data_IF_018899159144
#
_entry.id   IF_018899159144
#
_cell.length_a   1.000
_cell.length_b   1.000
_cell.length_c   1.000
_cell.angle_alpha   90.00
_cell.angle_beta   90.00
_cell.angle_gamma   90.00
#
_symmetry.space_group_name_H-M   'P 1'
#
loop_
_entity.id
_entity.type
_entity.pdbx_description
1 polymer ?
#
# COMPACT_ATOMS: atom_id res chain seq x y z
N UNK A 1 9.34 -81.36 -35.03
CA UNK A 1 10.38 -82.26 -35.20
C UNK A 1 11.39 -80.63 -34.68
N UNK A 2 12.68 -80.87 -33.96
CA UNK A 2 12.90 -81.65 -33.25
C UNK A 2 13.77 -80.41 -32.14
N UNK A 3 13.45 -80.28 -30.76
CA UNK A 3 13.76 -79.76 -29.48
C UNK A 3 15.46 -79.02 -29.79
N UNK A 4 16.01 -78.43 -28.28
CA UNK A 4 16.26 -78.83 -26.90
C UNK A 4 16.40 -77.49 -26.33
N UNK A 5 15.87 -77.30 -25.08
CA UNK A 5 16.21 -76.60 -24.09
C UNK A 5 16.72 -77.28 -22.94
N UNK A 6 18.20 -77.13 -22.37
CA UNK A 6 18.42 -76.62 -20.74
C UNK A 6 18.41 -75.73 -20.45
N UNK A 7 18.11 -75.12 -19.23
CA UNK A 7 18.39 -74.30 -18.41
C UNK A 7 19.60 -74.61 -17.69
N UNK A 8 20.15 -73.48 -16.63
CA UNK A 8 20.66 -74.11 -15.41
C UNK A 8 20.42 -72.84 -14.45
N UNK A 9 20.21 -73.32 -13.45
CA UNK A 9 19.90 -72.18 -12.11
C UNK A 9 20.56 -71.28 -11.61
N UNK A 10 20.17 -70.29 -10.89
CA UNK A 10 20.25 -69.36 -9.56
C UNK A 10 21.64 -69.13 -9.30
N UNK A 11 21.82 -68.07 -9.67
CA UNK A 11 23.02 -67.16 -8.49
C UNK A 11 21.92 -65.69 -7.84
N UNK A 12 22.47 -65.55 -6.80
CA UNK A 12 20.96 -64.48 -5.73
C UNK A 12 20.88 -63.65 -6.45
N UNK A 13 20.20 -62.78 -6.15
CA UNK A 13 19.91 -61.30 -6.19
C UNK A 13 20.22 -60.31 -5.07
N UNK A 14 20.90 -59.20 -5.52
CA UNK A 14 21.86 -58.24 -4.52
C UNK A 14 20.48 -57.66 -3.79
N UNK A 15 21.17 -57.63 -2.67
CA UNK A 15 20.27 -57.38 -1.43
C UNK A 15 19.84 -55.60 -1.65
N UNK A 16 18.74 -55.48 -1.35
CA UNK A 16 18.45 -54.49 -1.22
C UNK A 16 18.97 -53.27 -0.22
N UNK A 17 19.65 -52.40 -1.04
CA UNK A 17 20.39 -51.55 0.00
C UNK A 17 19.31 -51.04 0.68
N UNK A 18 18.95 -51.26 2.01
CA UNK A 18 19.11 -50.06 2.93
C UNK A 18 18.76 -49.50 2.77
N UNK A 19 17.27 -47.89 2.69
CA UNK A 19 17.66 -46.59 2.61
C UNK A 19 18.25 -46.41 3.95
N UNK A 20 19.43 -45.76 4.55
CA UNK A 20 19.94 -45.43 5.14
C UNK A 20 19.36 -44.03 5.48
N UNK A 21 18.45 -44.34 6.85
CA UNK A 21 17.54 -43.18 7.21
C UNK A 21 18.01 -41.74 6.63
N UNK A 22 17.37 -41.25 6.46
CA UNK A 22 17.78 -39.34 6.09
C UNK A 22 17.62 -39.23 7.54
N UNK A 23 18.66 -38.70 7.75
CA UNK A 23 18.66 -37.89 9.29
C UNK A 23 17.63 -37.01 9.23
N UNK A 24 16.79 -37.01 10.18
CA UNK A 24 15.96 -35.72 10.39
C UNK A 24 16.48 -34.48 10.48
N UNK A 25 16.10 -33.81 9.15
CA UNK A 25 16.95 -32.50 8.60
C UNK A 25 16.90 -31.57 9.64
N UNK A 26 18.07 -31.54 9.64
CA UNK A 26 18.51 -30.16 11.22
C UNK A 26 17.43 -29.17 10.76
N UNK A 27 16.59 -28.54 11.72
CA UNK A 27 15.62 -27.61 11.02
C UNK A 27 16.23 -26.03 10.51
N UNK A 28 16.42 -25.72 9.59
CA UNK A 28 16.76 -24.86 9.10
C UNK A 28 16.63 -23.51 10.47
N UNK A 29 18.06 -22.89 10.18
CA UNK A 29 17.87 -22.09 11.20
C UNK A 29 18.80 -20.94 10.75
N UNK A 30 18.82 -19.46 11.37
CA UNK A 30 19.39 -18.72 11.26
C UNK A 30 19.35 -17.47 12.30
N UNK A 31 20.53 -17.07 12.83
CA UNK A 31 20.96 -16.55 14.03
C UNK A 31 21.00 -17.62 15.22
N UNK A 32 20.99 -19.15 15.19
CA UNK A 32 20.35 -20.01 16.33
C UNK A 32 19.42 -19.71 16.83
N UNK A 33 18.13 -19.47 15.89
CA UNK A 33 16.22 -19.31 15.84
C UNK A 33 16.14 -20.64 14.49
N UNK A 34 15.21 -21.16 14.73
CA UNK A 34 14.30 -21.82 13.64
C UNK A 34 13.53 -20.97 12.98
N UNK A 35 13.59 -21.32 11.47
CA UNK A 35 13.49 -20.43 10.57
C UNK A 35 11.72 -20.91 10.55
N UNK A 36 10.89 -19.88 10.21
CA UNK A 36 9.34 -20.30 10.61
C UNK A 36 9.03 -21.06 9.21
N UNK A 37 9.90 -20.76 7.86
CA UNK A 37 9.77 -21.53 6.95
C UNK A 37 10.62 -22.32 6.50
N UNK A 38 11.17 -23.41 6.70
CA UNK A 38 12.37 -24.11 7.34
C UNK A 38 12.67 -24.36 5.69
N UNK A 39 12.13 -24.60 4.25
CA UNK A 39 11.89 -24.93 3.17
C UNK A 39 12.57 -23.88 2.43
N UNK A 40 12.46 -22.51 2.74
CA UNK A 40 12.03 -21.31 1.97
C UNK A 40 13.88 -20.66 2.44
N UNK A 41 14.05 -19.17 1.73
CA UNK A 41 15.37 -18.65 1.72
C UNK A 41 15.49 -17.86 2.97
N UNK A 42 16.41 -16.68 3.77
CA UNK A 42 15.95 -16.04 4.68
C UNK A 42 15.10 -14.75 4.39
N UNK A 43 15.40 -14.26 2.80
CA UNK A 43 14.55 -13.60 2.27
C UNK A 43 12.84 -13.38 2.54
N UNK A 44 12.68 -14.78 2.25
CA UNK A 44 11.69 -15.04 2.23
C UNK A 44 10.68 -16.00 3.38
N UNK A 45 10.91 -15.71 4.66
CA UNK A 45 10.74 -15.46 5.79
C UNK A 45 9.73 -14.91 6.36
N UNK A 46 9.11 -13.29 5.66
CA UNK A 46 8.35 -13.07 5.98
C UNK A 46 8.47 -11.93 7.12
N UNK A 47 7.50 -11.59 7.69
CA UNK A 47 7.06 -10.06 8.73
C UNK A 47 7.29 -11.39 10.16
N UNK A 48 6.96 -11.96 9.96
CA UNK A 48 7.02 -12.85 11.41
C UNK A 48 8.63 -12.53 11.85
N UNK A 49 9.54 -13.23 10.70
CA UNK A 49 11.30 -13.57 10.96
C UNK A 49 11.51 -11.83 11.17
N UNK A 50 11.55 -11.44 10.63
CA UNK A 50 11.49 -9.73 10.62
C UNK A 50 11.24 -9.14 11.98
N UNK A 51 10.31 -9.11 12.60
CA UNK A 51 9.90 -8.74 13.78
C UNK A 51 11.01 -9.35 14.73
N UNK A 52 11.28 -10.65 14.55
CA UNK A 52 11.69 -11.11 15.79
C UNK A 52 12.91 -11.11 15.39
N UNK A 53 13.55 -10.47 13.97
CA UNK A 53 14.76 -10.19 14.19
C UNK A 53 15.15 -8.80 14.60
N UNK A 54 14.12 -7.74 14.18
CA UNK A 54 14.12 -6.48 14.87
C UNK A 54 13.82 -6.40 16.61
N UNK A 55 13.03 -7.34 16.97
CA UNK A 55 13.37 -7.39 18.58
C UNK A 55 14.67 -7.79 18.86
N UNK A 56 15.05 -8.97 18.43
CA UNK A 56 16.18 -9.64 18.87
C UNK A 56 17.95 -8.26 18.63
N UNK A 57 17.06 -7.89 17.65
CA UNK A 57 18.73 -6.41 17.70
C UNK A 57 18.34 -5.82 18.73
N UNK A 58 17.06 -5.06 18.80
CA UNK A 58 16.80 -4.00 19.88
C UNK A 58 17.37 -4.50 21.17
N UNK A 59 16.98 -5.92 21.61
CA UNK A 59 18.01 -6.79 22.61
C UNK A 59 18.85 -6.49 22.80
N UNK A 60 19.73 -6.98 21.71
CA UNK A 60 21.31 -7.24 22.00
C UNK A 60 21.76 -5.52 22.17
N UNK A 61 21.18 -4.37 21.11
CA UNK A 61 21.64 -3.06 21.84
C UNK A 61 21.01 -2.79 23.18
N UNK A 62 20.25 -3.35 23.48
CA UNK A 62 19.79 -3.16 25.29
C UNK A 62 20.85 -3.58 26.56
N UNK A 63 21.70 -4.63 26.06
CA UNK A 63 22.59 -5.45 26.74
C UNK A 63 23.85 -4.64 26.90
N UNK A 64 23.80 -4.57 25.49
CA UNK A 64 25.35 -3.06 25.27
C UNK A 64 25.36 -1.80 26.27
N UNK A 65 23.95 -1.50 26.10
CA UNK A 65 23.80 -0.06 26.90
C UNK A 65 23.94 0.06 28.47
N UNK A 66 23.32 -1.22 28.46
CA UNK A 66 23.34 -1.27 30.48
C UNK A 66 24.78 -1.41 30.88
N UNK A 67 25.76 -0.89 31.01
CA UNK A 67 27.06 -0.84 30.84
C UNK A 67 27.89 -0.22 31.45
N UNK A 68 27.69 1.15 31.85
CA UNK A 68 28.51 2.59 32.55
C UNK A 68 27.91 3.57 32.56
N UNK A 69 27.10 3.22 34.12
CA UNK A 69 27.52 4.15 35.25
C UNK A 69 27.49 3.50 36.61
N UNK A 70 28.59 3.02 37.34
CA UNK A 70 28.70 3.00 38.68
C UNK A 70 30.32 3.61 38.86
N UNK A 71 30.20 4.00 40.38
CA UNK A 71 31.12 4.59 41.37
C UNK A 71 31.16 5.99 41.30
N UNK A 72 31.25 7.02 42.28
CA UNK A 72 32.15 6.64 43.44
C UNK A 72 31.14 7.85 44.22
N UNK A 73 31.24 7.87 45.80
CA UNK A 73 31.56 7.99 46.81
C UNK A 73 30.71 8.93 47.70
N UNK A 74 30.62 9.03 48.63
CA UNK A 74 29.56 8.96 50.35
C UNK A 74 30.57 9.70 51.21
N UNK A 75 30.09 11.13 52.17
CA UNK A 75 30.72 10.74 53.39
C UNK A 75 28.98 12.13 54.11
N UNK A 76 28.36 11.91 54.80
CA UNK A 76 28.57 11.69 56.62
C UNK A 76 28.66 13.25 57.12
N UNK A 77 27.53 13.28 57.47
CA UNK A 77 27.51 14.00 59.12
C UNK A 77 25.97 13.53 59.87
N UNK A 78 26.04 13.58 61.42
CA UNK A 78 25.20 12.58 62.46
C UNK A 78 24.26 13.74 63.00
N UNK A 79 22.83 13.29 63.49
CA UNK A 79 22.39 14.03 64.76
C UNK A 79 21.07 14.27 65.25
N UNK A 80 20.24 13.77 65.30
CA UNK A 80 19.27 13.54 66.41
C UNK A 80 17.81 14.08 66.26
N UNK A 81 17.04 13.73 66.67
CA UNK A 81 15.78 13.91 67.19
C UNK A 81 14.85 15.52 67.64
N UNK A 82 13.78 15.84 67.51
CA UNK A 82 12.96 17.13 67.91
C UNK A 82 12.75 18.02 66.73
N UNK A 83 11.03 17.73 67.11
CA UNK A 83 9.71 18.48 67.09
C UNK A 83 9.69 19.72 66.49
N UNK A 84 9.26 20.14 65.56
CA UNK A 84 8.20 21.44 64.97
C UNK A 84 8.66 22.78 65.33
N UNK A 85 8.18 23.33 63.84
CA UNK A 85 8.78 24.77 63.83
C UNK A 85 8.15 25.04 62.28
N UNK A 86 6.92 25.31 62.42
CA UNK A 86 6.58 26.42 60.52
C UNK A 86 7.53 27.48 60.22
N UNK A 87 7.76 26.92 58.76
CA UNK A 87 7.60 28.19 58.09
C UNK A 87 7.36 27.67 56.58
N UNK A 88 6.31 28.33 56.07
CA UNK A 88 5.54 28.45 54.55
C UNK A 88 6.89 28.04 53.26
N UNK A 89 6.63 27.70 52.27
CA UNK A 89 7.40 27.97 51.24
C UNK A 89 6.64 27.29 50.02
N UNK A 90 6.32 28.57 49.14
CA UNK A 90 5.32 28.21 47.71
C UNK A 90 5.06 26.34 47.09
N UNK A 91 3.91 26.47 47.11
CA UNK A 91 3.36 25.57 46.04
C UNK A 91 2.50 26.55 44.93
N UNK A 92 3.67 26.79 44.02
CA UNK A 92 3.17 26.90 42.69
C UNK A 92 2.09 25.83 42.22
N UNK A 93 1.06 26.40 42.24
CA UNK A 93 -0.13 25.73 41.94
C UNK A 93 0.07 25.30 39.95
N UNK A 94 0.00 23.87 40.01
CA UNK A 94 -0.34 23.11 38.90
C UNK A 94 -1.39 23.72 38.51
N UNK A 95 -1.63 24.35 37.45
CA UNK A 95 -2.94 24.64 36.63
C UNK A 95 -3.23 22.94 36.04
N UNK A 96 -4.00 22.50 36.92
CA UNK A 96 -4.77 21.40 36.35
C UNK A 96 -5.81 21.70 34.89
N UNK A 97 -5.05 21.97 33.90
CA UNK A 97 -5.91 22.07 32.28
C UNK A 97 -6.55 21.38 32.08
N UNK A 98 -7.74 20.97 32.81
CA UNK A 98 -8.68 19.88 32.08
C UNK A 98 -8.70 20.56 30.55
N UNK A 99 -7.96 19.68 29.24
CA UNK A 99 -8.21 19.93 28.05
C UNK A 99 -9.89 19.05 28.39
N UNK A 100 -10.92 19.97 27.58
CA UNK A 100 -12.20 18.21 27.49
C UNK A 100 -11.47 17.58 26.41
N UNK A 101 -11.83 16.32 27.14
CA UNK A 101 -11.78 15.11 26.35
C UNK A 101 -12.20 15.74 24.63
N UNK A 102 -12.08 15.45 23.79
CA UNK A 102 -12.61 15.50 22.66
C UNK A 102 -13.13 14.40 22.03
N UNK A 103 -14.28 13.68 22.37
CA UNK A 103 -14.92 12.59 22.29
C UNK A 103 -14.44 12.12 20.64
N UNK A 104 -13.49 11.25 20.91
CA UNK A 104 -12.90 10.59 19.81
C UNK A 104 -14.07 9.66 19.14
N UNK A 105 -14.11 10.18 17.68
CA UNK A 105 -15.13 9.20 17.15
C UNK A 105 -14.40 8.02 16.43
N UNK A 106 -15.04 6.67 16.74
CA UNK A 106 -14.37 5.28 15.90
C UNK A 106 -14.17 5.95 14.05
N UNK A 107 -12.59 5.40 13.85
CA UNK A 107 -12.32 5.28 12.17
C UNK A 107 -13.32 4.54 11.25
N UNK A 108 -13.87 5.73 10.32
CA UNK A 108 -14.57 4.49 9.62
C UNK A 108 -13.99 3.39 8.99
N UNK A 109 -14.78 2.27 9.10
CA UNK A 109 -14.08 1.07 8.29
C UNK A 109 -14.22 1.22 6.78
N UNK A 110 -13.13 0.90 5.41
CA UNK A 110 -13.32 1.36 4.06
C UNK A 110 -13.04 -0.29 3.82
N UNK A 111 -13.79 -0.68 2.71
CA UNK A 111 -12.82 -1.57 1.53
C UNK A 111 -11.38 -1.78 1.49
N UNK A 112 -10.89 -2.23 1.10
CA UNK A 112 -8.96 -2.53 0.93
C UNK A 112 -9.44 -2.19 -0.66
N UNK A 113 -10.03 -2.43 -1.01
CA UNK A 113 -10.11 -2.28 -2.77
C UNK A 113 -9.42 -3.09 -3.26
N UNK A 114 -9.69 -3.50 -4.63
CA UNK A 114 -9.12 -4.52 -5.49
C UNK A 114 -7.36 -4.84 -5.04
N UNK A 115 -6.41 -3.72 -4.93
CA UNK A 115 -4.88 -3.97 -4.62
C UNK A 115 -4.41 -4.21 -3.47
N UNK A 116 -4.87 -4.47 -2.09
CA UNK A 116 -3.92 -5.00 -1.09
C UNK A 116 -3.26 -5.85 -1.59
N UNK A 117 -1.65 -5.39 -0.74
CA UNK A 117 -0.22 -6.90 -1.01
C UNK A 117 -0.66 -7.99 0.17
N UNK A 118 -1.80 -8.09 0.49
CA UNK A 118 -2.46 -8.80 2.12
C UNK A 118 -2.40 -10.30 1.86
N UNK A 119 -2.72 -10.82 0.53
CA UNK A 119 -2.93 -12.34 0.07
C UNK A 119 -4.34 -12.24 -0.07
N UNK A 120 -5.35 -11.09 0.28
CA UNK A 120 -6.97 -11.47 0.21
C UNK A 120 -6.88 -10.97 -1.30
N UNK A 121 -6.20 -10.68 -2.38
CA UNK A 121 -6.80 -10.73 -3.47
C UNK A 121 -5.29 -11.41 -4.10
N UNK A 122 -4.84 -12.02 -3.64
CA UNK A 122 -4.24 -12.97 -4.59
C UNK A 122 -2.36 -12.62 -4.44
N UNK A 123 -1.74 -11.15 -4.45
CA UNK A 123 -0.88 -10.58 -4.43
C UNK A 123 -0.48 -10.54 -2.90
N UNK A 124 0.82 -11.03 -2.46
CA UNK A 124 1.00 -11.03 -0.84
C UNK A 124 2.61 -10.28 -0.56
N UNK A 125 2.90 -9.43 -0.19
CA UNK A 125 3.93 -8.87 0.22
C UNK A 125 4.10 -8.57 1.39
N UNK A 126 3.26 -9.18 2.61
CA UNK A 126 3.52 -9.58 4.06
C UNK A 126 4.42 -10.27 4.25
N UNK A 127 4.07 -11.82 3.14
CA UNK A 127 5.00 -12.92 3.31
C UNK A 127 6.54 -11.97 2.94
N UNK A 128 6.78 -11.28 2.57
CA UNK A 128 8.25 -10.78 2.10
C UNK A 128 9.31 -9.70 2.97
N UNK A 129 10.14 -10.54 3.11
CA UNK A 129 11.37 -10.13 4.49
C UNK A 129 11.75 -8.40 4.03
N UNK A 130 11.74 -7.59 4.59
CA UNK A 130 11.81 -6.02 4.45
C UNK A 130 10.60 -5.15 4.50
N UNK A 131 9.53 -6.06 3.90
CA UNK A 131 8.43 -4.97 4.32
C UNK A 131 7.68 -4.12 5.57
N UNK A 132 8.65 -4.52 6.28
CA UNK A 132 8.56 -3.87 7.55
C UNK A 132 9.37 -3.17 7.68
N UNK A 133 9.10 -1.65 7.26
CA UNK A 133 9.99 -0.55 6.86
C UNK A 133 9.21 0.93 6.83
N UNK A 134 9.95 1.21 7.28
CA UNK A 134 9.35 3.13 7.15
C UNK A 134 9.49 4.25 6.19
N UNK A 135 10.46 3.96 4.89
CA UNK A 135 10.33 4.45 3.56
C UNK A 135 10.21 3.26 2.95
N UNK A 136 8.90 3.27 2.40
CA UNK A 136 8.24 2.44 1.62
C UNK A 136 8.62 2.80 -0.05
N UNK A 137 9.20 4.03 -0.65
CA UNK A 137 9.14 4.22 -1.53
C UNK A 137 9.93 3.41 -2.47
N UNK A 138 10.52 2.77 -1.82
CA UNK A 138 11.38 1.66 -3.28
C UNK A 138 10.85 0.06 -2.92
N UNK A 139 11.14 -0.19 -4.32
CA UNK A 139 10.75 -2.12 -4.17
C UNK A 139 11.73 -2.41 -3.27
N UNK A 140 11.15 -3.43 -2.30
CA UNK A 140 12.21 -4.11 -1.41
C UNK A 140 13.40 -5.35 -2.55
N UNK A 141 13.02 -5.37 -3.56
CA UNK A 141 14.23 -6.28 -4.17
C UNK A 141 14.57 -6.07 -5.70
N UNK A 142 13.51 -5.13 -6.06
CA UNK A 142 13.79 -4.32 -7.52
C UNK A 142 14.28 -3.29 -7.52
N UNK A 143 15.14 -2.44 -6.77
CA UNK A 143 16.20 -1.22 -6.98
C UNK A 143 15.62 -0.38 -7.43
N UNK A 144 14.17 -0.26 -8.18
CA UNK A 144 13.54 0.84 -8.34
C UNK A 144 12.79 1.63 -7.12
N UNK A 145 12.57 2.59 -7.55
CA UNK A 145 11.74 3.82 -6.82
C UNK A 145 10.59 4.80 -6.80
N UNK A 146 9.51 4.73 -6.80
CA UNK A 146 8.58 5.55 -6.94
C UNK A 146 8.91 7.08 -6.35
N UNK A 147 8.78 7.71 -7.91
CA UNK A 147 9.44 9.00 -8.28
C UNK A 147 7.86 9.75 -7.23
N UNK A 148 8.17 10.72 -6.81
CA UNK A 148 6.81 12.10 -6.47
C UNK A 148 7.19 12.92 -5.28
N UNK A 149 5.98 13.90 -5.04
CA UNK A 149 6.65 14.87 -4.18
C UNK A 149 6.38 13.93 -2.88
N UNK A 150 7.63 14.22 -1.58
CA UNK A 150 7.37 13.20 -0.62
C UNK A 150 6.59 13.47 0.32
N UNK A 151 6.31 12.84 0.99
CA UNK A 151 5.69 12.54 2.40
C UNK A 151 5.48 12.01 3.04
N UNK A 152 5.89 12.52 4.39
CA UNK A 152 5.62 11.85 5.40
C UNK A 152 4.30 12.03 6.36
N UNK A 153 4.40 10.48 6.84
CA UNK A 153 2.89 10.11 7.50
C UNK A 153 2.73 9.62 8.46
N UNK A 154 2.48 9.99 9.73
CA UNK A 154 2.57 9.37 10.81
C UNK A 154 0.68 9.06 11.61
N UNK A 155 0.55 8.14 11.81
CA UNK A 155 -0.88 7.67 12.68
C UNK A 155 -0.25 7.58 14.12
N UNK A 156 -1.57 7.30 14.79
CA UNK A 156 -1.28 7.70 15.89
C UNK A 156 -2.81 6.62 16.33
N UNK A 157 -2.56 5.31 16.60
CA UNK A 157 -3.58 4.24 16.93
C UNK A 157 -3.55 3.91 18.33
N UNK A 158 -4.84 4.33 18.44
CA UNK A 158 -6.02 4.60 19.63
C UNK A 158 -6.55 3.53 20.10
N UNK A 159 -6.73 2.49 21.29
CA UNK A 159 -7.72 1.58 21.56
C UNK A 159 -8.49 2.45 22.85
N UNK A 160 -10.21 2.92 21.65
CA UNK A 160 -10.76 3.08 22.54
C UNK A 160 -11.55 2.51 23.56
N UNK A 161 -11.17 0.77 23.50
CA UNK A 161 -12.20 0.15 23.92
C UNK A 161 -11.34 -0.03 25.52
N UNK A 162 -9.90 -0.02 25.28
CA UNK A 162 -8.91 0.35 26.34
C UNK A 162 -9.07 1.63 27.20
N UNK A 163 -10.05 2.53 26.96
CA UNK A 163 -10.20 3.83 27.91
C UNK A 163 -9.34 5.03 26.69
N UNK A 164 -9.46 4.79 25.47
CA UNK A 164 -8.46 6.15 24.80
C UNK A 164 -7.01 5.79 25.09
N UNK A 165 -6.14 4.86 24.97
CA UNK A 165 -5.08 4.90 25.33
C UNK A 165 -4.66 4.46 24.03
N UNK A 166 -3.29 4.67 23.96
CA UNK A 166 -2.47 4.17 22.80
C UNK A 166 -1.73 3.05 22.98
N UNK A 167 -2.31 2.67 21.30
CA UNK A 167 -2.45 0.73 21.37
C UNK A 167 -1.05 0.66 20.74
N UNK A 168 -0.30 0.10 21.93
CA UNK A 168 1.41 -0.30 21.31
C UNK A 168 1.27 -2.20 20.82
N UNK A 169 2.12 -2.10 20.19
CA UNK A 169 2.67 -3.37 19.57
C UNK A 169 1.67 -3.83 17.96
N UNK A 170 0.56 -2.94 17.63
CA UNK A 170 -0.05 -2.81 16.76
C UNK A 170 0.83 -3.07 15.53
N UNK A 171 0.03 -3.78 14.16
CA UNK A 171 1.11 -3.56 13.15
C UNK A 171 0.20 -2.88 12.23
N UNK A 172 0.56 -1.97 11.45
CA UNK A 172 0.03 -1.16 10.65
C UNK A 172 0.58 -1.71 9.23
N UNK A 173 -0.23 -1.81 7.68
CA UNK A 173 -0.10 -2.00 6.37
C UNK A 173 -0.02 -0.47 6.12
N UNK A 174 0.63 -0.21 4.91
CA UNK A 174 0.52 0.81 4.45
C UNK A 174 0.30 0.82 2.85
N UNK A 175 -0.20 0.43 2.16
CA UNK A 175 -0.61 0.54 0.38
C UNK A 175 -0.88 1.81 0.20
N UNK A 176 -0.40 2.47 -1.21
CA UNK A 176 -1.18 3.51 -2.26
C UNK A 176 -0.45 3.39 -3.88
N UNK A 177 -1.15 3.90 -4.85
CA UNK A 177 -0.69 3.92 -5.62
C UNK A 177 0.89 4.73 -5.81
N UNK A 178 0.98 4.96 -6.82
CA UNK A 178 2.29 5.73 -7.55
C UNK A 178 2.03 6.78 -8.43
N UNK A 179 2.61 8.01 -8.69
CA UNK A 179 2.50 9.37 -9.38
C UNK A 179 1.70 9.23 -10.58
N UNK A 180 1.43 8.13 -10.94
CA UNK A 180 0.72 7.74 -12.30
C UNK A 180 -0.44 7.03 -12.11
N UNK A 181 -0.17 6.87 -10.64
CA UNK A 181 -2.00 6.07 -10.10
C UNK A 181 -2.19 4.36 -10.34
N UNK A 182 -1.06 4.12 -10.38
CA UNK A 182 -0.74 2.61 -10.56
C UNK A 182 -0.51 2.12 -9.18
N UNK A 183 -0.59 0.68 -9.31
CA UNK A 183 -0.43 -0.35 -7.78
C UNK A 183 0.68 -1.18 -8.66
N UNK A 184 1.47 -1.09 -7.66
CA UNK A 184 2.69 -2.22 -7.42
C UNK A 184 2.65 -3.82 -7.57
N UNK A 185 2.62 -4.51 -7.83
CA UNK A 185 1.91 -6.24 -8.20
C UNK A 185 0.55 -5.94 -9.18
N UNK A 186 0.07 -4.83 -9.38
CA UNK A 186 -1.38 -4.97 -10.29
C UNK A 186 -1.23 -4.35 -11.58
N UNK A 187 -0.85 -2.97 -11.37
CA UNK A 187 -0.97 -2.35 -12.97
C UNK A 187 0.12 -2.80 -13.76
N UNK A 188 -0.23 -2.49 -14.82
CA UNK A 188 0.78 -2.61 -16.03
C UNK A 188 1.58 -2.02 -16.20
N UNK A 189 3.05 -2.74 -16.13
CA UNK A 189 4.11 -2.49 -16.27
C UNK A 189 5.17 -1.87 -14.36
N UNK A 190 3.94 -2.74 -13.69
CA UNK A 190 4.71 -2.23 -12.64
C UNK A 190 4.40 -3.63 -11.71
N UNK A 191 4.05 -4.94 -12.46
CA UNK A 191 4.03 -6.01 -11.59
C UNK A 191 4.57 -7.09 -11.11
N UNK A 192 5.47 -6.45 -11.03
CA UNK A 192 7.17 -7.21 -10.40
C UNK A 192 7.70 -6.14 -8.77
N UNK A 193 7.35 -5.06 -8.82
CA UNK A 193 7.25 -3.78 -8.59
C UNK A 193 6.64 -4.29 -6.91
N UNK A 194 7.25 -3.75 -5.90
CA UNK A 194 6.94 -3.98 -4.33
C UNK A 194 6.93 -2.31 -3.56
N UNK A 195 7.27 -1.32 -4.35
CA UNK A 195 7.32 0.00 -3.93
C UNK A 195 5.67 0.43 -3.24
N UNK A 196 5.76 1.30 -2.39
CA UNK A 196 4.72 1.85 -1.78
C UNK A 196 4.06 1.05 -0.50
N UNK A 197 4.74 0.16 -0.45
CA UNK A 197 3.66 -0.94 -0.05
C UNK A 197 4.76 -1.21 1.50
N UNK A 198 3.84 -1.50 2.99
CA UNK A 198 4.85 -1.08 3.58
C UNK A 198 4.35 -1.58 5.05
N UNK A 199 4.76 -2.27 6.48
CA UNK A 199 4.51 -2.43 7.46
C UNK A 199 4.99 -1.77 8.83
N UNK A 200 4.57 -1.02 9.86
CA UNK A 200 4.99 -0.55 10.78
C UNK A 200 4.57 -0.99 12.16
N UNK A 201 5.14 -1.27 13.33
CA UNK A 201 4.65 -1.93 14.29
C UNK A 201 4.73 -0.70 15.64
N UNK A 202 3.81 -0.27 15.80
CA UNK A 202 3.20 0.86 17.36
C UNK A 202 3.82 0.89 18.38
N UNK A 203 4.47 1.68 18.28
CA UNK A 203 5.40 1.91 19.71
C UNK A 203 4.94 2.28 21.27
N UNK A 204 5.12 2.59 21.80
CA UNK A 204 4.98 2.59 23.20
C UNK A 204 3.71 4.29 23.34
N UNK A 205 3.91 5.13 21.94
CA UNK A 205 2.68 5.83 22.26
C UNK A 205 1.63 5.36 20.99
N UNK A 206 1.82 4.64 20.43
CA UNK A 206 0.78 4.21 19.44
C UNK A 206 0.91 4.67 17.88
N UNK A 207 2.18 4.51 17.63
CA UNK A 207 2.59 5.58 17.01
C UNK A 207 3.24 4.91 15.96
N UNK A 208 3.22 4.63 14.07
CA UNK A 208 3.95 4.67 13.80
C UNK A 208 4.12 6.18 12.12
N UNK A 209 5.10 5.97 11.78
CA UNK A 209 5.42 6.76 10.66
C UNK A 209 5.88 6.01 9.22
N UNK A 210 5.50 6.75 8.29
CA UNK A 210 6.35 6.47 6.64
C UNK A 210 6.81 7.66 6.24
N UNK A 211 7.33 7.21 5.70
CA UNK A 211 7.92 7.85 4.45
C UNK A 211 7.58 7.42 2.92
N UNK A 212 6.65 8.15 2.22
CA UNK A 212 6.15 7.67 1.05
C UNK A 212 5.64 8.84 -0.31
N UNK A 213 5.36 9.04 -1.31
CA UNK A 213 5.36 10.33 -1.70
C UNK A 213 3.39 10.53 -2.16
N UNK A 214 3.24 11.54 -2.25
CA UNK A 214 2.10 11.90 -2.60
C UNK A 214 1.06 10.98 -3.84
N UNK A 215 -0.17 10.57 -3.68
CA UNK A 215 -0.22 9.56 -4.35
C UNK A 215 -1.11 9.99 -5.66
N UNK A 216 -0.99 9.33 -6.56
CA UNK A 216 -1.32 9.75 -8.00
C UNK A 216 -2.83 9.83 -7.91
N UNK A 217 -3.94 10.65 -9.10
CA UNK A 217 -5.54 10.56 -9.17
C UNK A 217 -5.87 9.56 -10.24
N UNK A 218 -5.80 8.38 -9.89
CA UNK A 218 -6.81 7.02 -11.16
C UNK A 218 -8.02 7.27 -11.53
N UNK A 219 -8.41 7.15 -12.50
CA UNK A 219 -9.58 7.23 -12.92
C UNK A 219 -10.68 6.73 -11.92
N UNK A 220 -12.51 7.86 -11.70
CA UNK A 220 -13.07 7.00 -10.68
C UNK A 220 -12.67 7.40 -9.19
N UNK A 221 -11.42 7.45 -8.59
CA UNK A 221 -10.78 7.34 -7.25
C UNK A 221 -10.42 8.52 -6.82
N UNK A 222 -11.34 9.61 -5.95
CA UNK A 222 -10.37 10.42 -5.17
C UNK A 222 -9.09 10.24 -4.67
N UNK A 223 -8.06 10.96 -4.47
CA UNK A 223 -6.66 10.10 -4.42
C UNK A 223 -6.34 9.88 -2.66
N UNK A 224 -5.96 9.11 -2.32
CA UNK A 224 -5.98 8.30 -1.31
C UNK A 224 -4.60 7.21 -0.90
N UNK A 225 -4.88 6.91 0.47
CA UNK A 225 -3.72 6.37 0.87
C UNK A 225 -4.87 5.15 1.31
N UNK A 226 -4.36 3.89 1.71
CA UNK A 226 -5.33 2.96 2.10
C UNK A 226 -4.11 2.07 3.25
N UNK A 227 -4.76 1.51 4.91
CA UNK A 227 -4.30 1.27 5.58
C UNK A 227 -5.01 0.21 5.87
N UNK A 228 -4.37 -0.71 6.73
CA UNK A 228 -5.56 -1.81 7.44
C UNK A 228 -4.42 -1.81 8.87
N UNK A 229 -4.94 -2.40 10.03
CA UNK A 229 -4.53 -2.55 11.46
C UNK A 229 -4.80 -3.41 11.55
N UNK A 230 -3.78 -4.57 12.46
CA UNK A 230 -4.02 -6.11 13.24
C UNK A 230 -3.39 -5.54 14.80
N UNK A 231 -4.23 -6.26 15.67
CA UNK A 231 -3.97 -6.26 16.98
C UNK A 231 -2.19 -6.51 17.17
N UNK A 232 -1.47 -7.32 16.77
CA UNK A 232 -0.03 -7.17 16.67
C UNK A 232 0.35 -8.08 15.34
N UNK A 233 1.52 -8.24 15.65
CA UNK A 233 2.84 -8.18 14.13
C UNK A 233 2.49 -9.70 13.79
N UNK A 234 2.14 -10.54 14.55
CA UNK A 234 2.00 -12.10 14.59
C UNK A 234 0.48 -12.22 13.52
N UNK A 235 -0.51 -11.39 13.94
CA UNK A 235 -1.84 -11.34 13.36
C UNK A 235 -2.22 -10.97 11.86
N UNK A 236 -1.05 -9.95 11.18
CA UNK A 236 -1.33 -9.23 10.00
C UNK A 236 -0.18 -10.58 8.68
N UNK A 237 -0.08 -11.80 9.30
CA UNK A 237 -0.25 -12.96 8.30
C UNK A 237 -1.23 -13.27 7.68
N UNK A 238 -2.35 -13.24 8.04
CA UNK A 238 -3.92 -13.35 7.90
C UNK A 238 -4.29 -11.79 7.81
N UNK A 239 -4.97 -11.64 6.23
CA UNK A 239 -5.57 -10.85 6.13
C UNK A 239 -6.93 -10.27 6.90
N UNK A 240 -8.00 -11.66 7.30
CA UNK A 240 -9.01 -11.55 8.30
C UNK A 240 -8.86 -11.14 9.38
N UNK A 241 -7.77 -11.24 9.93
CA UNK A 241 -7.62 -10.82 11.11
C UNK A 241 -7.27 -9.29 11.25
N UNK A 242 -7.20 -8.44 10.45
CA UNK A 242 -7.72 -7.09 10.46
C UNK A 242 -8.93 -6.44 11.16
N UNK A 243 -8.34 -5.53 12.43
CA UNK A 243 -9.38 -5.04 13.08
C UNK A 243 -9.55 -3.75 12.71
N UNK A 244 -9.08 -3.38 11.83
CA UNK A 244 -9.41 -1.98 10.76
C UNK A 244 -9.23 -2.34 9.41
N UNK A 245 -9.85 -1.57 8.64
CA UNK A 245 -9.33 -1.89 6.94
C UNK A 245 -9.87 -0.14 6.92
N UNK A 246 -8.72 0.71 6.32
CA UNK A 246 -9.49 2.05 6.16
C UNK A 246 -8.48 2.60 4.82
N UNK A 247 -9.10 4.18 5.12
CA UNK A 247 -8.43 4.86 3.93
C UNK A 247 -8.59 6.07 4.19
N UNK A 248 -7.32 7.04 3.78
CA UNK A 248 -7.10 8.55 4.15
C UNK A 248 -6.86 9.39 2.82
N UNK A 249 -8.10 10.24 2.77
CA UNK A 249 -8.12 11.09 1.67
C UNK A 249 -7.18 11.86 1.71
N UNK A 250 -6.86 12.60 0.79
CA UNK A 250 -5.48 13.52 0.26
C UNK A 250 -6.60 15.07 0.13
N UNK A 251 -6.07 16.06 0.64
CA UNK A 251 -6.77 17.20 0.47
C UNK A 251 -6.45 18.18 -0.90
N UNK A 252 -7.63 18.64 -1.27
CA UNK A 252 -7.80 18.83 -3.36
C UNK A 252 -7.14 20.23 -3.25
N UNK A 253 -6.31 21.18 -2.29
CA UNK A 253 -5.78 22.01 -2.25
C UNK A 253 -4.00 21.49 -2.77
N UNK A 254 -3.55 20.58 -2.01
CA UNK A 254 -2.81 20.27 -1.89
C UNK A 254 -2.39 19.78 -3.06
N UNK A 255 -3.59 17.86 -3.47
CA UNK A 255 -4.03 17.91 -5.06
C UNK A 255 -3.17 18.82 -5.97
N UNK A 256 -4.26 19.68 -6.23
CA UNK A 256 -3.93 20.47 -7.45
C UNK A 256 -2.56 20.81 -7.94
N UNK A 257 -1.94 21.61 -6.36
CA UNK A 257 -0.29 22.00 -6.60
C UNK A 257 0.28 20.83 -6.90
N UNK A 258 -0.01 19.46 -6.82
CA UNK A 258 0.94 18.43 -6.93
C UNK A 258 1.05 17.52 -8.16
N UNK A 259 -0.38 18.15 -8.66
CA UNK A 259 -0.55 17.39 -10.59
C UNK A 259 -0.48 18.04 -11.40
N UNK A 260 0.46 19.59 -11.16
CA UNK A 260 0.82 20.07 -11.91
C UNK A 260 2.13 19.75 -12.44
N UNK A 261 2.47 19.12 -11.35
CA UNK A 261 4.03 18.29 -11.63
C UNK A 261 3.80 17.20 -12.88
N UNK A 262 5.36 16.89 -13.26
CA UNK A 262 5.40 16.02 -15.05
C UNK A 262 5.29 14.41 -14.18
N UNK A 263 5.43 14.33 -13.18
CA UNK A 263 5.49 12.97 -12.42
C UNK A 263 4.02 12.32 -12.04
N UNK A 264 3.24 13.41 -12.25
CA UNK A 264 1.65 12.80 -12.37
C UNK A 264 0.61 13.26 -13.31
N UNK A 265 1.41 12.99 -14.14
CA UNK A 265 0.96 12.98 -15.81
C UNK A 265 -0.72 12.07 -15.19
N UNK A 266 -2.12 12.94 -16.05
CA UNK A 266 -2.88 12.72 -16.14
C UNK A 266 -4.35 12.23 -14.78
N UNK A 267 -2.83 12.66 -13.69
CA UNK A 267 -3.91 13.04 -12.30
C UNK A 267 -5.04 13.97 -12.30
N UNK A 268 -3.97 15.27 -13.00
CA UNK A 268 -5.53 16.60 -13.06
C UNK A 268 -6.72 16.28 -13.46
N UNK A 269 -6.25 15.66 -14.76
CA UNK A 269 -7.81 15.02 -15.62
C UNK A 269 -8.60 14.37 -14.43
N UNK A 270 -8.01 13.47 -14.15
CA UNK A 270 -9.10 12.13 -13.22
C UNK A 270 -9.27 13.08 -12.07
N UNK A 271 -8.86 14.03 -11.21
CA UNK A 271 -9.44 14.40 -10.40
C UNK A 271 -10.21 15.52 -10.84
N UNK A 272 -10.57 16.21 -11.73
CA UNK A 272 -11.64 17.34 -12.83
C UNK A 272 -13.11 16.11 -12.75
N UNK A 273 -12.99 15.07 -12.32
CA UNK A 273 -13.92 14.26 -12.91
C UNK A 273 -14.46 13.84 -11.30
N UNK A 274 -13.72 13.77 -10.43
CA UNK A 274 -14.20 13.21 -9.12
C UNK A 274 -14.47 14.56 -8.14
N UNK A 275 -15.35 14.11 -6.85
CA UNK A 275 -15.60 14.77 -5.71
C UNK A 275 -15.38 13.97 -4.73
N UNK A 276 -14.88 14.36 -3.59
CA UNK A 276 -15.14 13.79 -2.20
C UNK A 276 -16.71 13.06 -1.94
N UNK A 277 -17.87 14.34 -2.42
CA UNK A 277 -18.89 13.86 -2.06
C UNK A 277 -19.65 12.64 -3.54
N UNK A 278 -18.89 12.36 -4.41
CA UNK A 278 -19.05 11.49 -5.65
C UNK A 278 -18.34 9.96 -5.52
N UNK A 279 -17.17 10.39 -4.72
CA UNK A 279 -16.44 9.25 -4.20
C UNK A 279 -16.59 7.92 -3.81
N UNK A 280 -16.86 6.66 -4.74
CA UNK A 280 -18.19 5.49 -3.79
C UNK A 280 -17.43 5.08 -2.39
N UNK A 281 -16.24 5.69 -1.92
CA UNK A 281 -15.83 5.22 -0.52
C UNK A 281 -16.01 6.32 0.25
N UNK A 282 -15.89 7.61 0.03
CA UNK A 282 -15.79 8.99 1.08
C UNK A 282 -16.99 9.90 0.81
N UNK A 283 -18.40 9.50 -0.14
CA UNK A 283 -19.27 10.34 -0.06
C UNK A 283 -20.48 10.21 0.88
N UNK A 284 -20.10 8.99 1.91
CA UNK A 284 -20.88 8.67 3.12
C UNK A 284 -20.02 9.63 4.50
N UNK A 285 -18.55 9.94 4.18
CA UNK A 285 -18.51 10.86 5.57
C UNK A 285 -16.81 10.37 5.38
N UNK A 286 -16.07 12.14 5.46
CA UNK A 286 -14.81 11.60 5.20
C UNK A 286 -13.96 12.80 6.30
N UNK A 287 -14.39 13.40 7.41
CA UNK A 287 -13.96 14.52 8.33
C UNK A 287 -12.63 13.35 9.30
N UNK A 288 -12.89 12.35 9.65
CA UNK A 288 -11.83 11.98 10.42
C UNK A 288 -11.16 10.66 9.00
N UNK A 289 -11.00 10.85 8.25
CA UNK A 289 -10.03 9.99 7.18
C UNK A 289 -9.36 11.07 6.15
N UNK A 290 -9.79 12.58 6.10
CA UNK A 290 -9.08 13.85 5.62
C UNK A 290 -7.87 14.31 6.08
N UNK A 291 -6.77 14.08 5.36
CA UNK A 291 -5.57 14.16 5.58
C UNK A 291 -5.19 16.37 6.08
N UNK A 292 -5.03 16.65 7.17
CA UNK A 292 -4.13 17.78 7.23
C UNK A 292 -2.85 18.00 6.80
N UNK A 293 -2.52 18.39 5.74
CA UNK A 293 -0.94 18.27 5.13
C UNK A 293 -0.53 20.11 5.54
N UNK A 294 0.66 19.39 6.16
CA UNK A 294 2.20 20.52 6.32
C UNK A 294 2.97 20.75 5.19
N UNK A 295 3.63 21.83 5.07
CA UNK A 295 4.79 21.52 4.22
C UNK A 295 4.74 22.43 2.93
N UNK A 296 5.04 21.91 1.75
CA UNK A 296 5.03 22.31 0.24
C UNK A 296 5.62 21.34 -1.00
N UNK A 297 5.64 21.72 -2.32
CA UNK A 297 5.95 21.15 -2.84
C UNK A 297 7.45 20.90 -3.03
N UNK A 298 8.40 22.12 -2.61
CA UNK A 298 9.74 22.11 -2.42
C UNK A 298 10.05 21.17 -1.31
N UNK A 299 10.03 20.89 -0.38
CA UNK A 299 9.90 20.64 0.73
C UNK A 299 9.34 19.48 0.88
N UNK A 300 8.18 18.89 0.53
CA UNK A 300 7.52 17.29 0.54
C UNK A 300 6.18 18.19 1.44
N UNK A 301 5.20 16.87 1.53
CA UNK A 301 4.38 17.21 2.65
C UNK A 301 4.23 16.49 4.09
N UNK A 302 3.66 16.86 4.83
CA UNK A 302 3.22 16.07 5.86
C UNK A 302 1.96 15.72 6.96
N UNK A 303 1.67 14.85 7.05
CA UNK A 303 0.68 14.76 8.33
C UNK A 303 0.73 14.30 9.47
N UNK A 304 -0.19 14.51 10.52
CA UNK A 304 -0.42 13.13 11.19
C UNK A 304 -1.72 13.03 11.27
N UNK A 305 -2.23 12.03 11.53
CA UNK A 305 -3.95 11.63 11.88
C UNK A 305 -3.69 10.39 12.92
N UNK A 306 -4.84 11.00 13.32
CA UNK A 306 -5.57 10.06 14.88
C UNK A 306 -6.23 9.13 14.33
N UNK A 307 -6.32 7.94 14.61
CA UNK A 307 -7.07 6.73 14.36
C UNK A 307 -7.20 5.93 15.50
N UNK A 308 -8.77 6.06 15.78
CA UNK A 308 -9.41 5.53 16.99
C UNK A 308 -10.13 4.44 16.79
N UNK A 309 -9.86 3.27 17.42
CA UNK A 309 -10.44 1.87 17.00
C UNK A 309 -11.21 0.95 18.30
N UNK A 310 -12.16 0.83 18.19
CA UNK A 310 -13.19 -0.07 19.25
C UNK A 310 -12.87 -1.52 18.61
N UNK A 311 -12.37 -1.81 19.79
CA UNK A 311 -11.90 -3.27 19.31
C UNK A 311 -13.08 -4.63 19.43
N UNK A 312 -13.95 -3.46 19.92
CA UNK A 312 -15.30 -4.49 20.40
C UNK A 312 -16.50 -4.46 18.97
N UNK A 313 -16.00 -3.25 18.30
CA UNK A 313 -17.01 -3.23 16.89
C UNK A 313 -16.12 -4.15 16.12
N UNK A 314 -17.35 -5.15 15.34
CA UNK A 314 -16.75 -6.35 14.69
C UNK A 314 -16.10 -5.54 13.07
N UNK A 315 -14.89 -5.77 12.76
CA UNK A 315 -14.51 -5.07 11.30
C UNK A 315 -15.57 -5.26 10.29
N UNK A 316 -15.74 -4.29 9.72
CA UNK A 316 -16.37 -4.12 8.31
C UNK A 316 -14.97 -5.19 7.61
N UNK A 317 -16.00 -5.95 7.09
CA UNK A 317 -15.02 -6.87 6.12
C UNK A 317 -14.33 -6.63 5.32
N UNK A 318 -13.10 -6.10 4.55
CA UNK A 318 -12.61 -5.93 3.75
C UNK A 318 -13.08 -6.36 2.30
N UNK A 319 -13.63 -7.69 2.81
CA UNK A 319 -14.27 -8.29 1.23
C UNK A 319 -14.94 -8.16 0.45
N UNK A 320 -14.60 -8.33 -0.60
CA UNK A 320 -15.29 -7.70 -1.90
C UNK A 320 -16.96 -8.93 -2.00
N UNK A 321 -17.92 -8.28 -1.48
CA UNK A 321 -18.73 -9.09 -0.90
C UNK A 321 -20.08 -7.80 -1.48
N UNK A 322 -19.34 -6.38 -2.69
CA UNK A 322 -20.61 -5.98 -3.55
C UNK A 322 -20.45 -6.08 -4.72
N UNK A 323 -21.77 -6.07 -5.73
CA UNK A 323 -21.69 -6.04 -7.12
C UNK A 323 -21.06 -5.14 -7.18
N UNK A 324 -19.95 -4.76 -7.40
CA UNK A 324 -19.30 -3.83 -8.46
C UNK A 324 -19.29 -4.33 -9.98
N UNK A 325 -19.75 -4.45 -10.34
CA UNK A 325 -19.73 -3.97 -12.05
C UNK A 325 -18.50 -3.99 -12.55
N UNK A 326 -18.06 -5.19 -13.06
CA UNK A 326 -16.30 -5.25 -13.96
C UNK A 326 -16.16 -3.51 -14.19
N UNK A 327 -15.73 -2.82 -13.86
CA UNK A 327 -14.61 -2.20 -15.06
C UNK A 327 -13.29 -2.44 -15.45
N UNK A 328 -13.38 -2.46 -16.74
CA UNK A 328 -11.82 -3.43 -17.06
C UNK A 328 -11.32 -1.88 -17.33
N UNK A 329 -10.00 -2.78 -16.59
CA UNK A 329 -8.82 -1.43 -17.09
C UNK A 329 -8.54 -0.87 -18.38
N UNK A 330 -8.30 0.34 -18.28
CA UNK A 330 -7.97 0.96 -19.48
C UNK A 330 -6.42 0.53 -20.62
N UNK A 331 -6.77 -0.31 -21.99
CA UNK A 331 -5.77 -0.99 -22.73
C UNK A 331 -5.76 0.65 -22.73
N UNK A 332 -4.35 0.76 -23.52
CA UNK A 332 -3.55 2.19 -24.01
C UNK A 332 -4.40 2.46 -25.50
N UNK A 333 -4.99 3.49 -25.72
CA UNK A 333 -5.65 4.21 -26.80
C UNK A 333 -4.51 4.42 -27.62
N UNK A 334 -3.36 3.16 -28.57
CA UNK A 334 -2.60 3.54 -30.06
C UNK A 334 -3.31 4.00 -30.93
N UNK A 335 -3.45 5.52 -31.54
CA UNK A 335 -3.83 6.02 -32.24
C UNK A 335 -3.16 5.47 -33.64
N UNK A 336 -3.51 4.73 -34.94
CA UNK A 336 -2.73 4.65 -36.20
C UNK A 336 -3.78 4.48 -37.18
N UNK A 337 -3.80 4.67 -38.46
CA UNK A 337 -5.20 5.23 -38.86
C UNK A 337 -6.09 3.89 -39.91
N UNK A 338 -7.24 4.51 -39.18
CA UNK A 338 -7.98 4.22 -40.91
C UNK A 338 -8.02 2.76 -41.88
N UNK A 339 -9.11 2.18 -41.77
CA UNK A 339 -9.54 1.19 -42.71
C UNK A 339 -11.45 1.47 -42.49
N UNK A 340 -12.00 1.69 -43.30
CA UNK A 340 -13.23 1.87 -43.70
C UNK A 340 -14.21 0.57 -43.86
N UNK A 341 -15.49 0.44 -43.12
CA UNK A 341 -15.90 -0.74 -42.39
C UNK A 341 -16.99 -1.42 -43.20
N UNK A 342 -17.09 -2.79 -43.15
CA UNK A 342 -18.32 -3.03 -44.25
C UNK A 342 -19.11 -3.88 -43.37
N UNK A 343 -20.81 -3.10 -43.54
CA UNK A 343 -21.70 -3.69 -42.33
C UNK A 343 -22.26 -4.94 -42.71
N UNK A 344 -22.79 -5.22 -41.72
CA UNK A 344 -24.16 -6.13 -41.27
C UNK A 344 -24.42 -7.18 -42.60
N UNK A 345 -24.75 -8.15 -41.81
CA UNK A 345 -25.29 -9.61 -42.46
C UNK A 345 -26.63 -9.79 -41.85
N UNK A 346 -28.02 -9.46 -42.15
CA UNK A 346 -28.92 -10.34 -41.73
C UNK A 346 -29.66 -10.27 -43.13
N UNK A 347 -30.11 -11.59 -43.39
CA UNK A 347 -31.50 -11.67 -44.09
C UNK A 347 -31.85 -11.61 -45.77
N UNK A 348 -31.97 -13.06 -46.23
CA UNK A 348 -32.60 -13.31 -47.35
C UNK A 348 -34.02 -14.52 -47.24
N UNK A 349 -34.52 -14.91 -48.18
CA UNK A 349 -34.69 -14.29 -50.02
C UNK A 349 -35.97 -13.60 -50.19
N UNK A 350 -35.76 -13.12 -51.68
CA UNK A 350 -37.02 -13.37 -52.34
C UNK A 350 -37.21 -12.02 -53.29
N UNK A 351 -37.07 -12.40 -54.55
CA UNK A 351 -37.62 -11.49 -55.48
C UNK A 351 -37.37 -10.75 -56.90
N UNK A 352 -37.02 -11.46 -57.92
CA UNK A 352 -37.15 -11.03 -58.87
C UNK A 352 -37.21 -9.72 -59.46
N UNK A 353 -35.95 -9.43 -60.96
CA UNK A 353 -36.22 -9.08 -61.94
C UNK A 353 -36.15 -7.51 -62.50
N UNK A 354 -35.17 -7.05 -63.26
CA UNK A 354 -35.28 -5.71 -64.33
C UNK A 354 -34.27 -5.73 -65.10
N UNK A 355 -33.71 -5.90 -66.48
CA UNK A 355 -32.56 -5.55 -67.26
C UNK A 355 -32.52 -3.59 -66.81
N UNK A 356 -31.69 -3.45 -67.78
CA UNK A 356 -31.06 -1.85 -68.12
C UNK A 356 -31.33 -1.44 -69.42
N UNK A 357 -31.20 -0.38 -69.53
CA UNK A 357 -30.20 0.14 -70.61
C UNK A 357 -29.24 1.18 -70.47
N UNK A 358 -28.57 1.37 -70.98
CA UNK A 358 -27.61 2.94 -71.71
C UNK A 358 -27.83 3.97 -71.60
N UNK A 359 -27.00 4.94 -71.86
CA UNK A 359 -27.01 6.24 -72.71
C UNK A 359 -26.30 7.53 -71.91
N UNK A 360 -25.04 7.88 -72.58
CA UNK A 360 -24.08 8.54 -71.83
C UNK A 360 -24.79 10.32 -72.29
N UNK A 361 -23.52 11.46 -72.72
CA UNK A 361 -22.62 11.87 -72.11
C UNK A 361 -23.03 13.44 -72.41
N UNK A 362 -22.43 14.71 -71.21
CA UNK A 362 -22.28 15.93 -71.69
C UNK A 362 -21.06 16.84 -70.65
N UNK A 363 -19.83 16.31 -70.90
CA UNK A 363 -19.11 17.74 -71.25
C UNK A 363 -18.97 19.44 -70.48
N UNK A 364 -18.27 19.76 -70.52
CA UNK A 364 -17.62 21.01 -70.13
C UNK A 364 -17.21 21.22 -68.72
N UNK A 365 -15.84 21.49 -69.54
CA UNK A 365 -14.66 22.60 -68.36
C UNK A 365 -14.31 23.58 -68.12
N UNK A 366 -13.53 23.95 -68.11
CA UNK A 366 -12.80 24.88 -66.76
C UNK A 366 -12.38 26.58 -66.65
N UNK A 367 -11.76 26.80 -65.62
CA UNK A 367 -10.85 28.05 -65.55
C UNK A 367 -10.69 28.72 -64.06
N UNK A 368 -9.95 28.73 -63.89
CA UNK A 368 -8.16 29.58 -63.35
C UNK A 368 -8.56 30.68 -62.90
N UNK A 369 -7.82 30.70 -61.65
CA UNK A 369 -6.46 31.49 -61.21
C UNK A 369 -7.03 33.34 -61.03
N UNK A 370 -5.89 33.56 -60.28
CA UNK A 370 -6.27 34.43 -59.08
C UNK A 370 -5.93 35.76 -58.76
N UNK A 371 -5.57 36.72 -57.72
CA UNK A 371 -5.35 37.69 -57.30
C UNK A 371 -5.19 38.00 -55.76
N UNK A 372 -3.64 38.23 -55.23
CA UNK A 372 -2.72 39.47 -55.36
C UNK A 372 -3.16 40.69 -54.54
N UNK A 373 -2.46 40.64 -53.49
CA UNK A 373 -2.47 42.59 -52.61
C UNK A 373 -1.79 42.32 -51.15
N UNK A 374 -0.73 42.76 -51.20
CA UNK A 374 0.12 42.94 -50.04
C UNK A 374 -0.36 44.37 -49.30
N UNK A 375 0.48 44.76 -47.76
CA UNK A 375 0.40 46.31 -47.55
C UNK A 375 1.01 46.31 -46.05
N UNK A 376 2.42 46.28 -46.53
CA UNK A 376 3.28 46.81 -44.82
C UNK A 376 2.60 47.98 -44.21
N UNK A 377 3.14 48.12 -42.81
CA UNK A 377 3.17 49.61 -42.27
C UNK A 377 4.14 49.46 -40.91
N UNK A 378 4.65 49.92 -40.97
CA UNK A 378 5.61 50.28 -39.47
C UNK A 378 4.73 51.83 -39.16
N UNK A 379 5.69 51.95 -37.56
CA UNK A 379 5.53 53.62 -36.70
C UNK A 379 4.81 53.55 -35.70
N UNK A 380 5.01 53.08 -34.70
CA UNK A 380 5.34 54.21 -33.76
C UNK A 380 5.79 53.84 -31.97
#
# INVERSE_FOLDING_TARGET
MDTTDPRPVGRPYPEAHEHAGEAPAQPATFEGRTLHHPAEDVEDQGLAFDVATLVSRRGALGVLGAGSVAAVLAACSSGSAGTSGTTASDRGGASDGGGTASELTEMPGETAGPYPGDGSNGADVLETSGVERSDIRASIDAGTTAEGVPLDITMNIIDMAGGDVPMEGAAVYLWQCDAAGRYSMYSEGVEEETFLRGVQITDAQGKVTFTSIFPGCYAGRWPHLHFEVFPDAESIVDAGNAILTSQIAMPEAEANDVYEQGEYDGSAENLSQITLETDNVFSDGYDQQLASLSGDLDSGYAFSIDVPIDTTTEPEAGGMGGDMGGGEPPSDGEGGPGGEGGPGGEGGPGGEGGTPPEGAPGEGGPADAPSDGGGDTEQS
#
